data_IF_715449782540
#
_entry.id   IF_715449782540
#
_cell.length_a   1.000
_cell.length_b   1.000
_cell.length_c   1.000
_cell.angle_alpha   90.00
_cell.angle_beta   90.00
_cell.angle_gamma   90.00
#
_symmetry.space_group_name_H-M   'P 1'
#
loop_
_entity.id
_entity.type
_entity.pdbx_description
1 polymer ?
#
# COMPACT_ATOMS: atom_id res chain seq x y z
N UNK A 1 -34.07 12.97 45.67
CA UNK A 1 -33.82 12.22 44.48
C UNK A 1 -32.67 12.54 43.93
N UNK A 2 -31.41 12.01 43.95
CA UNK A 2 -30.51 12.70 43.00
C UNK A 2 -29.64 11.57 43.49
N UNK A 3 -28.08 11.25 42.52
CA UNK A 3 -27.57 10.05 42.80
C UNK A 3 -28.07 8.42 42.02
N UNK A 4 -28.34 8.30 40.70
CA UNK A 4 -27.77 7.11 40.08
C UNK A 4 -28.19 7.02 38.35
N UNK A 5 -26.97 8.04 38.45
CA UNK A 5 -26.87 8.32 36.16
C UNK A 5 -25.42 8.35 36.33
N UNK A 6 -24.58 7.08 36.79
CA UNK A 6 -23.11 7.92 36.16
C UNK A 6 -22.26 6.36 36.37
N UNK A 7 -22.49 5.45 36.05
CA UNK A 7 -21.80 3.68 35.59
C UNK A 7 -21.78 3.57 34.28
N UNK A 8 -22.98 3.91 33.05
CA UNK A 8 -23.46 3.38 32.03
C UNK A 8 -22.44 3.41 30.67
N UNK A 9 -21.67 4.87 31.12
CA UNK A 9 -21.05 5.15 30.01
C UNK A 9 -19.64 4.92 30.04
N UNK A 10 -19.25 4.17 30.86
CA UNK A 10 -17.45 3.81 30.60
C UNK A 10 -17.16 2.50 29.53
N UNK A 11 -18.35 2.17 29.41
CA UNK A 11 -17.97 0.78 28.68
C UNK A 11 -17.79 0.62 27.09
N UNK A 12 -18.19 1.68 26.87
CA UNK A 12 -18.35 2.07 25.19
C UNK A 12 -16.66 1.66 24.70
N UNK A 13 -15.88 1.98 25.43
CA UNK A 13 -14.32 1.90 25.32
C UNK A 13 -14.62 -0.14 24.72
N UNK A 14 -15.11 -0.38 24.23
CA UNK A 14 -14.83 -1.35 23.05
C UNK A 14 -13.45 -1.03 22.77
N UNK A 15 -12.35 -1.60 22.71
CA UNK A 15 -11.22 -0.90 21.82
C UNK A 15 -11.58 -2.17 20.98
N UNK A 16 -11.74 -1.63 19.79
CA UNK A 16 -11.59 -2.34 18.70
C UNK A 16 -9.90 -2.38 18.16
N UNK A 17 -9.93 -3.42 18.83
CA UNK A 17 -8.39 -3.56 18.28
C UNK A 17 -9.01 -4.07 16.57
N UNK A 18 -8.33 -3.18 16.11
CA UNK A 18 -8.20 -3.48 14.51
C UNK A 18 -7.20 -3.76 14.45
N UNK A 19 -6.52 -5.02 13.74
CA UNK A 19 -5.63 -5.48 13.93
C UNK A 19 -4.82 -4.60 13.09
N UNK A 20 -3.77 -3.48 13.81
CA UNK A 20 -3.15 -2.77 13.04
C UNK A 20 -2.60 -3.65 11.62
N UNK A 21 -3.23 -3.12 10.62
CA UNK A 21 -2.56 -3.99 9.30
C UNK A 21 -1.49 -3.44 8.54
N UNK A 22 0.12 -4.05 9.52
CA UNK A 22 1.31 -3.16 9.82
C UNK A 22 1.81 -4.28 8.19
N UNK A 23 1.85 -3.58 7.23
CA UNK A 23 2.29 -3.95 5.85
C UNK A 23 3.86 -4.16 5.76
N UNK A 24 4.91 -4.13 6.84
CA UNK A 24 6.42 -4.15 6.85
C UNK A 24 5.86 -6.46 7.39
N UNK A 25 4.50 -6.61 8.11
CA UNK A 25 4.77 -7.61 8.73
C UNK A 25 3.61 -8.60 8.93
N UNK A 26 2.70 -8.21 7.20
CA UNK A 26 1.61 -9.05 6.96
C UNK A 26 1.41 -8.60 5.23
N UNK A 27 1.21 -9.77 4.65
CA UNK A 27 0.53 -10.11 3.40
C UNK A 27 -0.53 -8.87 3.05
N UNK A 28 -0.28 -7.96 2.04
CA UNK A 28 -1.64 -7.43 2.01
C UNK A 28 -1.91 -7.50 0.68
N UNK A 29 -2.83 -7.82 -0.21
CA UNK A 29 -3.25 -7.48 -1.63
C UNK A 29 -3.75 -5.71 -1.95
N UNK A 30 -3.65 -5.62 -2.97
CA UNK A 30 -3.82 -4.17 -3.38
C UNK A 30 -4.20 -4.08 -4.72
N UNK A 31 -5.64 -4.05 -4.96
CA UNK A 31 -6.16 -3.82 -6.29
C UNK A 31 -6.39 -2.82 -7.00
N UNK A 32 -6.12 -2.49 -8.07
CA UNK A 32 -6.03 -1.46 -8.86
C UNK A 32 -6.60 -1.75 -10.30
N UNK A 33 -7.38 -0.44 -11.17
CA UNK A 33 -7.58 -1.00 -12.44
C UNK A 33 -7.39 0.45 -13.06
N UNK A 34 -6.76 1.52 -12.56
CA UNK A 34 -6.17 2.22 -13.71
C UNK A 34 -4.73 2.08 -13.26
N UNK A 35 -4.08 3.38 -14.02
CA UNK A 35 -2.44 3.52 -13.77
C UNK A 35 -2.43 4.89 -14.75
N UNK A 36 -1.96 6.34 -13.70
CA UNK A 36 -1.33 7.44 -14.06
C UNK A 36 0.06 7.31 -13.97
N UNK A 37 0.51 8.43 -15.48
CA UNK A 37 1.85 8.51 -15.74
C UNK A 37 2.19 10.22 -15.01
N UNK A 38 2.56 10.09 -13.52
CA UNK A 38 2.48 11.18 -12.53
C UNK A 38 3.37 12.62 -13.42
N UNK A 39 4.14 12.14 -14.83
CA UNK A 39 4.80 13.40 -15.19
C UNK A 39 3.96 14.39 -16.06
N UNK A 40 3.10 13.00 -16.79
CA UNK A 40 2.38 13.91 -17.82
C UNK A 40 0.72 13.76 -17.65
N UNK A 41 0.54 13.18 -16.23
CA UNK A 41 -1.09 12.78 -15.91
C UNK A 41 -1.64 12.34 -16.48
N UNK A 42 -1.01 11.95 -17.91
CA UNK A 42 -2.13 10.63 -18.26
C UNK A 42 -2.48 9.37 -18.04
N UNK A 43 -3.62 9.00 -17.95
CA UNK A 43 -4.16 8.28 -17.37
C UNK A 43 -4.49 6.47 -18.40
N UNK A 44 -4.60 5.43 -18.07
CA UNK A 44 -4.48 4.52 -19.09
C UNK A 44 -5.45 3.49 -18.01
N UNK A 45 -6.08 2.92 -18.67
CA UNK A 45 -6.86 1.60 -17.52
C UNK A 45 -5.96 0.32 -17.73
N UNK A 46 -5.63 -0.54 -16.46
CA UNK A 46 -4.67 -1.25 -16.26
C UNK A 46 -5.15 -2.30 -15.12
N UNK A 47 -5.50 -2.99 -14.86
CA UNK A 47 -6.28 -4.03 -13.86
C UNK A 47 -4.96 -4.75 -13.56
N UNK A 48 -4.51 -4.36 -12.16
CA UNK A 48 -3.54 -5.59 -11.55
C UNK A 48 -3.56 -5.65 -10.57
N UNK A 49 -2.72 -6.26 -9.60
CA UNK A 49 -2.95 -6.40 -8.23
C UNK A 49 -1.06 -6.50 -7.58
N UNK A 50 -1.08 -5.47 -6.72
CA UNK A 50 0.18 -5.79 -5.87
C UNK A 50 -0.10 -6.34 -4.55
N UNK A 51 0.65 -7.29 -3.83
CA UNK A 51 0.88 -8.24 -3.37
C UNK A 51 2.02 -7.99 -2.36
N UNK A 52 2.30 -7.12 -1.26
CA UNK A 52 3.09 -6.88 -0.48
C UNK A 52 3.41 -7.60 0.75
N UNK A 53 4.56 -8.17 0.95
CA UNK A 53 4.78 -9.01 2.33
C UNK A 53 6.00 -8.37 2.82
N UNK A 54 6.55 -9.08 3.78
CA UNK A 54 7.91 -8.67 4.41
C UNK A 54 8.87 -8.30 4.21
N UNK A 55 9.14 -9.59 2.59
CA UNK A 55 9.87 -9.78 2.01
C UNK A 55 10.31 -9.09 0.49
N UNK A 56 9.17 -8.91 0.13
CA UNK A 56 8.58 -8.85 -1.43
C UNK A 56 7.59 -8.34 -1.85
N UNK A 57 7.64 -7.41 -2.76
CA UNK A 57 6.39 -7.19 -3.99
C UNK A 57 5.97 -7.52 -5.05
N UNK A 58 4.78 -8.19 -5.27
CA UNK A 58 4.49 -8.95 -6.87
C UNK A 58 3.20 -7.66 -7.03
N UNK A 59 3.82 -7.81 -8.10
CA UNK A 59 2.97 -6.55 -9.14
C UNK A 59 2.21 -8.19 -10.69
N UNK A 60 0.98 -8.32 -9.94
CA UNK A 60 0.35 -8.96 -10.92
C UNK A 60 -0.72 -8.15 -12.14
N UNK A 61 -0.69 -8.71 -13.11
CA UNK A 61 -1.48 -7.85 -14.20
C UNK A 61 -1.89 -8.91 -15.04
N UNK A 62 -2.36 -8.41 -16.22
CA UNK A 62 -3.68 -9.38 -16.97
C UNK A 62 -4.26 -10.65 -16.49
N UNK A 63 -4.70 -10.32 -15.19
CA UNK A 63 -5.42 -11.56 -14.47
C UNK A 63 -4.75 -12.99 -14.28
N UNK A 64 -3.52 -12.57 -13.77
CA UNK A 64 -2.57 -13.11 -13.68
C UNK A 64 -1.26 -14.03 -14.56
N UNK A 65 -1.59 -13.79 -15.89
CA UNK A 65 -0.23 -14.09 -16.93
C UNK A 65 0.70 -13.27 -16.66
N UNK A 66 0.71 -12.62 -16.17
CA UNK A 66 1.86 -11.52 -15.91
C UNK A 66 2.37 -11.12 -14.30
N UNK A 67 3.73 -11.82 -14.00
CA UNK A 67 4.02 -11.77 -12.31
C UNK A 67 5.28 -10.93 -12.73
N UNK A 68 5.46 -10.09 -11.44
CA UNK A 68 6.80 -9.58 -12.01
C UNK A 68 7.05 -9.21 -10.08
N UNK A 69 7.97 -9.61 -9.91
CA UNK A 69 8.40 -10.38 -8.28
C UNK A 69 9.51 -9.37 -7.94
N UNK A 70 9.43 -8.27 -6.87
CA UNK A 70 10.41 -6.97 -6.28
C UNK A 70 11.17 -8.12 -5.25
N UNK A 71 12.13 -8.06 -4.65
CA UNK A 71 12.71 -8.19 -3.36
C UNK A 71 13.01 -7.37 -2.73
N UNK A 72 12.14 -6.89 -1.41
CA UNK A 72 12.38 -5.27 -1.07
C UNK A 72 14.11 -5.71 -0.41
N UNK A 73 14.72 -4.45 -0.57
CA UNK A 73 16.08 -4.19 0.17
C UNK A 73 16.47 -4.00 1.34
N UNK A 74 14.98 -2.44 1.32
CA UNK A 74 15.53 -1.50 2.54
C UNK A 74 14.04 -0.94 2.64
N UNK A 75 13.37 -0.51 3.68
CA UNK A 75 12.04 0.21 3.81
C UNK A 75 12.36 1.68 4.62
N UNK A 76 11.70 2.24 3.86
CA UNK A 76 11.46 4.06 4.35
C UNK A 76 10.35 4.51 5.12
N UNK A 77 10.42 5.06 6.41
CA UNK A 77 9.13 4.91 6.87
C UNK A 77 8.91 3.76 7.58
N UNK A 78 7.50 3.84 8.66
CA UNK A 78 6.77 2.99 9.21
C UNK A 78 5.21 3.54 8.63
N UNK A 79 4.44 2.69 8.70
CA UNK A 79 2.97 2.58 8.22
C UNK A 79 2.47 1.75 9.04
N UNK A 80 2.11 1.26 11.09
CA UNK A 80 1.55 0.15 11.41
C UNK A 80 0.02 0.15 11.08
N UNK A 81 -0.58 0.67 10.67
CA UNK A 81 -1.86 0.32 10.28
C UNK A 81 -2.43 1.09 8.58
N UNK A 82 -2.54 0.04 7.75
CA UNK A 82 -3.12 0.41 6.62
C UNK A 82 -4.21 1.22 6.28
N UNK A 83 -5.09 0.69 7.35
CA UNK A 83 -6.41 1.73 7.19
C UNK A 83 -6.64 3.00 7.31
N UNK A 84 -5.56 3.86 8.50
CA UNK A 84 -5.09 4.89 8.51
C UNK A 84 -4.14 5.69 7.58
N UNK A 85 -4.39 7.28 7.54
CA UNK A 85 -3.71 8.08 6.53
C UNK A 85 -1.77 8.01 7.11
N UNK A 86 -1.46 7.23 6.22
CA UNK A 86 0.14 7.39 6.21
C UNK A 86 1.02 6.99 4.65
N UNK A 87 2.27 6.77 4.67
CA UNK A 87 3.12 6.09 3.80
C UNK A 87 4.30 5.34 4.25
N UNK A 88 4.53 4.26 2.84
CA UNK A 88 5.64 3.28 3.59
C UNK A 88 6.43 3.60 2.02
N UNK A 89 7.78 3.51 1.90
CA UNK A 89 8.51 3.51 0.49
C UNK A 89 9.39 1.76 0.50
N UNK A 90 9.32 1.41 -0.38
CA UNK A 90 10.38 -0.10 -0.20
C UNK A 90 11.29 0.21 -1.16
N UNK A 91 12.29 0.13 -1.13
CA UNK A 91 13.26 0.19 -1.81
C UNK A 91 13.43 -1.47 -2.30
N UNK A 92 13.57 -1.64 -3.69
CA UNK A 92 13.01 -3.11 -4.02
C UNK A 92 14.06 -3.08 -5.02
N UNK A 93 14.66 -4.40 -5.32
CA UNK A 93 15.27 -4.67 -6.88
C UNK A 93 14.49 -5.71 -6.90
N UNK A 94 15.08 -5.58 -8.67
CA UNK A 94 14.74 -6.79 -9.55
C UNK A 94 15.70 -7.31 -10.95
N UNK A 95 16.51 -8.25 -10.28
CA UNK A 95 17.67 -8.53 -11.57
C UNK A 95 18.75 -7.39 -11.69
N UNK A 96 19.41 -7.05 -10.20
CA UNK A 96 20.33 -5.93 -9.74
C UNK A 96 19.93 -5.04 -10.19
N UNK A 97 18.55 -4.55 -10.45
CA UNK A 97 18.24 -2.88 -10.55
C UNK A 97 17.13 -2.61 -9.41
N UNK A 98 17.79 -1.85 -8.79
CA UNK A 98 17.00 -1.09 -7.83
C UNK A 98 15.75 0.12 -8.18
N UNK A 99 14.74 -0.03 -7.52
CA UNK A 99 13.40 0.73 -7.75
C UNK A 99 13.03 0.85 -6.41
N UNK A 100 11.64 2.01 -6.35
CA UNK A 100 10.87 2.22 -4.95
C UNK A 100 9.70 2.06 -5.81
N UNK A 101 8.66 1.97 -4.79
CA UNK A 101 7.44 1.34 -4.85
C UNK A 101 7.22 1.93 -3.29
N UNK A 102 6.18 2.40 -3.54
CA UNK A 102 5.80 3.55 -2.34
C UNK A 102 3.88 3.35 -2.44
N UNK A 103 3.29 2.99 -0.87
CA UNK A 103 2.23 2.49 -0.72
C UNK A 103 1.60 3.60 0.20
N UNK A 104 0.51 4.47 -0.23
CA UNK A 104 0.24 5.77 0.58
C UNK A 104 -1.45 5.83 0.65
N UNK A 105 -1.97 6.02 1.57
CA UNK A 105 -3.54 6.75 2.44
C UNK A 105 -3.54 7.81 2.54
N UNK A 106 -4.38 9.22 1.76
CA UNK A 106 -4.24 10.34 2.47
C UNK A 106 -5.57 10.60 1.76
N UNK A 107 -6.35 11.69 1.96
CA UNK A 107 -8.02 12.09 2.13
C UNK A 107 -8.87 11.28 1.91
N UNK A 108 -8.58 9.80 2.13
CA UNK A 108 -9.53 8.75 1.44
C UNK A 108 -8.99 7.80 0.79
N UNK A 109 -7.99 8.61 -0.48
CA UNK A 109 -7.49 7.88 -1.18
C UNK A 109 -6.41 6.64 -0.80
N UNK A 110 -6.53 6.03 -1.85
CA UNK A 110 -5.11 4.66 -1.07
C UNK A 110 -4.66 4.68 -2.58
N UNK A 111 -3.06 4.93 -2.83
CA UNK A 111 -1.86 4.72 -3.91
C UNK A 111 -1.13 3.52 -3.88
N UNK A 112 -0.59 3.15 -4.69
CA UNK A 112 0.92 2.63 -4.66
C UNK A 112 1.28 3.67 -6.22
N UNK A 113 2.70 3.64 -5.88
CA UNK A 113 3.27 4.04 -7.05
C UNK A 113 4.74 3.75 -7.08
N UNK A 114 5.44 3.66 -8.65
CA UNK A 114 6.28 2.82 -8.79
C UNK A 114 7.31 4.01 -9.30
N UNK A 115 8.34 4.16 -8.75
CA UNK A 115 9.48 4.97 -9.57
C UNK A 115 10.18 3.89 -9.89
N UNK A 116 10.53 3.68 -11.43
CA UNK A 116 11.65 3.25 -11.94
C UNK A 116 12.93 3.46 -12.28
N UNK A 117 13.02 4.98 -11.95
CA UNK A 117 14.14 5.82 -12.45
C UNK A 117 15.52 4.69 -11.97
N UNK A 118 16.61 4.87 -12.66
CA UNK A 118 17.91 4.24 -12.57
C UNK A 118 19.11 5.68 -12.70
N UNK A 119 20.12 5.57 -11.74
CA UNK A 119 21.18 5.77 -12.05
C UNK A 119 21.60 6.82 -13.13
N UNK A 120 21.43 8.23 -13.98
CA UNK A 120 21.23 8.78 -15.03
C UNK A 120 20.26 8.40 -16.22
N UNK A 121 19.13 7.61 -16.03
CA UNK A 121 17.69 7.20 -16.92
C UNK A 121 16.24 7.73 -15.09
N UNK A 122 16.05 9.23 -15.74
CA UNK A 122 14.31 9.28 -15.18
C UNK A 122 13.42 8.52 -15.69
N UNK A 123 12.63 8.03 -15.70
CA UNK A 123 11.61 7.37 -15.49
C UNK A 123 10.39 8.06 -15.05
N UNK A 124 9.30 8.34 -16.05
CA UNK A 124 8.33 8.59 -15.06
C UNK A 124 7.61 7.50 -14.39
N UNK A 125 7.36 8.23 -12.66
CA UNK A 125 6.61 7.36 -11.87
C UNK A 125 5.46 7.02 -12.45
N UNK A 126 4.96 6.11 -12.29
CA UNK A 126 3.47 5.38 -12.32
C UNK A 126 2.73 5.20 -10.79
N UNK A 127 1.65 5.76 -10.79
CA UNK A 127 0.90 6.15 -9.88
C UNK A 127 -0.32 5.09 -10.19
N UNK A 128 -1.12 4.47 -9.34
CA UNK A 128 -1.95 3.80 -9.63
C UNK A 128 -3.50 3.73 -8.17
N UNK A 129 -4.55 4.02 -8.65
CA UNK A 129 -5.58 4.15 -7.87
C UNK A 129 -5.86 2.96 -7.34
N UNK A 130 -5.60 2.39 -5.51
CA UNK A 130 -5.66 1.19 -5.17
C UNK A 130 -7.66 1.42 -4.68
N UNK A 131 -8.31 0.52 -5.67
CA UNK A 131 -9.62 0.41 -5.32
C UNK A 131 -10.19 -0.29 -3.85
N UNK A 132 -9.53 -1.57 -3.65
CA UNK A 132 -9.73 -2.34 -2.83
C UNK A 132 -8.28 -2.95 -1.99
N UNK A 133 -8.42 -2.92 -0.76
CA UNK A 133 -6.86 -3.78 -0.06
C UNK A 133 -7.96 -4.65 0.91
N UNK A 134 -7.04 -5.89 0.80
CA UNK A 134 -7.20 -7.03 1.73
C UNK A 134 -6.26 -7.66 2.11
N UNK A 135 -6.23 -7.72 3.57
CA UNK A 135 -4.83 -8.59 4.47
C UNK A 135 -5.53 -10.04 3.78
N UNK A 136 -3.92 -11.14 3.76
CA UNK A 136 -4.16 -12.62 4.29
C UNK A 136 -3.76 -12.26 5.19
N UNK A 137 -5.24 -12.81 6.34
CA UNK A 137 -5.25 -13.48 7.46
C UNK A 137 -4.34 -15.53 6.99
#
# INVERSE_FOLDING_TARGET
MKKLILIVLIISSIYRLSSAQDITSSTISWEADNATNKDTGAGHSLACTFKSSPESVEWIQKKGELKTTYKIVSIEGTWPDVSQPGSIAFVVERNGNHSKIIFSRAHGQVTVAIDFSRPGQTYAMQEFNIKSVKTSN
#
